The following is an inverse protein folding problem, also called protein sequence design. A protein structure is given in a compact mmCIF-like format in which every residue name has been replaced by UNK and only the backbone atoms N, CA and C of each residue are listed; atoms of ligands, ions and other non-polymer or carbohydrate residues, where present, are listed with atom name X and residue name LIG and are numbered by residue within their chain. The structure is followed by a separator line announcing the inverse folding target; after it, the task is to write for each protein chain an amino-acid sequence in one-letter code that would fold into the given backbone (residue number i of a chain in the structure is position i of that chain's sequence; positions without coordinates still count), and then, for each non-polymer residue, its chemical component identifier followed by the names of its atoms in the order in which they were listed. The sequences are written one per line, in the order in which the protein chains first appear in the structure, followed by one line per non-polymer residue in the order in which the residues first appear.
data_IF_959344358034
#
_entry.id   IF_959344358034
#
_cell.length_a   1.000
_cell.length_b   1.000
_cell.length_c   1.000
_cell.angle_alpha   90.00
_cell.angle_beta   90.00
_cell.angle_gamma   90.00
#
_symmetry.space_group_name_H-M   'P 1'
#
loop_
_entity.id
_entity.type
_entity.pdbx_description
1 polymer ?
#
# COMPACT_ATOMS: atom_id res chain seq x y z
N UNK A 1 -13.40 -5.84 10.24
CA UNK A 1 -12.73 -5.29 9.80
C UNK A 1 -11.90 -6.45 8.98
N UNK A 2 -11.51 -6.23 7.67
CA UNK A 2 -10.41 -7.15 6.82
C UNK A 2 -9.26 -6.51 6.31
N UNK A 3 -8.22 -7.54 6.76
CA UNK A 3 -6.71 -7.12 6.25
C UNK A 3 -6.81 -7.70 4.70
N UNK A 4 -6.74 -6.78 3.35
CA UNK A 4 -6.32 -7.28 2.43
C UNK A 4 -5.29 -6.65 1.23
N UNK A 5 -4.59 -7.20 0.46
CA UNK A 5 -3.94 -6.49 -0.19
C UNK A 5 -4.32 -4.59 -0.70
N UNK A 6 -3.55 -4.10 -1.01
CA UNK A 6 -4.12 -2.63 -1.59
C UNK A 6 -4.70 -3.13 -3.25
N UNK A 7 -5.13 -2.38 -3.85
CA UNK A 7 -5.79 -2.22 -5.15
C UNK A 7 -6.14 -0.82 -5.63
N UNK A 8 -5.51 -0.96 -7.18
CA UNK A 8 -5.74 0.37 -7.78
C UNK A 8 -6.91 1.57 -7.68
N UNK A 9 -8.47 0.64 -7.10
CA UNK A 9 -9.52 1.38 -6.43
C UNK A 9 -9.70 2.22 -5.42
N UNK A 10 -8.25 1.57 -4.41
CA UNK A 10 -7.92 2.36 -3.31
C UNK A 10 -7.49 3.54 -2.52
N UNK A 11 -6.90 3.95 -4.58
CA UNK A 11 -6.01 5.06 -4.02
C UNK A 11 -6.41 6.54 -3.48
N UNK A 12 -7.70 6.78 -3.43
CA UNK A 12 -8.18 8.00 -2.92
C UNK A 12 -8.20 7.78 -1.63
N UNK A 13 -8.42 6.37 -0.93
CA UNK A 13 -8.23 6.31 0.49
C UNK A 13 -6.74 6.27 1.15
N UNK A 14 -5.80 5.54 -0.02
CA UNK A 14 -4.24 5.67 0.39
C UNK A 14 -3.86 6.98 0.29
N UNK A 15 -4.38 7.74 -0.64
CA UNK A 15 -4.24 9.11 -0.94
C UNK A 15 -4.51 10.27 0.84
N UNK A 16 -5.40 10.04 0.79
CA UNK A 16 -6.30 10.40 2.39
C UNK A 16 -5.44 9.86 3.76
N UNK A 17 -5.16 8.78 4.01
CA UNK A 17 -4.23 8.22 4.77
C UNK A 17 -2.91 9.11 4.72
N UNK A 18 -2.50 9.19 3.46
CA UNK A 18 -1.13 9.66 3.68
C UNK A 18 -1.42 11.09 4.02
N UNK A 19 -2.52 12.08 3.72
CA UNK A 19 -2.37 13.31 4.19
C UNK A 19 -2.53 13.38 5.73
N UNK A 20 -2.99 12.20 6.22
CA UNK A 20 -3.52 12.45 7.89
C UNK A 20 -1.84 11.56 8.66
N UNK A 21 -1.27 11.32 8.14
CA UNK A 21 -0.23 10.48 8.35
C UNK A 21 0.83 11.48 8.73
N UNK A 22 0.70 12.73 8.41
CA UNK A 22 1.30 13.95 8.39
C UNK A 22 2.80 14.14 7.83
N UNK A 23 3.87 15.12 7.93
CA UNK A 23 4.78 15.44 8.00
C UNK A 23 6.02 14.37 8.42
N UNK A 24 6.97 13.87 7.87
CA UNK A 24 7.78 12.73 8.36
C UNK A 24 8.09 11.04 7.99
N UNK A 25 6.57 10.85 7.73
CA UNK A 25 6.02 9.41 7.24
C UNK A 25 6.71 8.98 5.60
N UNK A 26 8.24 9.34 5.96
CA UNK A 26 8.77 9.11 4.61
C UNK A 26 8.14 8.01 3.12
N UNK A 27 7.68 6.66 3.81
CA UNK A 27 7.30 5.73 3.60
C UNK A 27 6.06 6.21 2.68
N UNK A 28 5.46 6.76 3.38
CA UNK A 28 3.71 6.98 2.57
C UNK A 28 4.23 8.70 2.20
N UNK A 29 4.73 8.86 1.24
CA UNK A 29 4.70 10.40 0.76
C UNK A 29 3.41 10.88 0.04
N UNK A 30 3.19 12.05 0.36
CA UNK A 30 2.13 13.16 -0.45
C UNK A 30 1.97 13.35 -1.74
N UNK A 31 2.32 12.58 -2.81
CA UNK A 31 2.82 12.47 -3.77
C UNK A 31 2.04 11.38 -5.06
N UNK A 32 1.22 11.69 -5.56
CA UNK A 32 0.50 11.10 -6.22
C UNK A 32 1.11 9.88 -7.41
N UNK A 33 2.08 10.40 -7.92
CA UNK A 33 3.04 9.28 -8.81
C UNK A 33 3.58 8.38 -7.94
N UNK A 34 3.99 8.54 -6.75
CA UNK A 34 4.51 7.62 -5.94
C UNK A 34 3.64 6.75 -5.61
N UNK A 35 2.70 7.38 -5.07
CA UNK A 35 1.62 6.70 -4.28
C UNK A 35 0.91 5.46 -5.29
N UNK A 36 1.09 5.93 -6.47
CA UNK A 36 0.25 5.01 -7.75
C UNK A 36 1.60 3.94 -7.94
N UNK A 37 3.03 4.34 -8.29
CA UNK A 37 3.60 3.32 -8.09
C UNK A 37 4.02 2.33 -6.75
N UNK A 38 3.70 2.72 -5.73
CA UNK A 38 3.44 1.73 -4.53
C UNK A 38 2.53 0.84 -5.02
N UNK A 39 1.51 1.19 -5.34
CA UNK A 39 0.03 0.53 -5.68
C UNK A 39 0.17 -0.68 -6.73
N UNK A 40 0.90 -0.05 -7.90
CA UNK A 40 1.16 -1.44 -8.67
C UNK A 40 2.46 -2.16 -8.53
N UNK A 41 2.99 -1.47 -7.77
CA UNK A 41 4.40 -2.80 -7.19
C UNK A 41 4.17 -3.74 -6.79
N UNK A 42 2.69 -3.25 -5.45
CA UNK A 42 2.55 -4.23 -4.48
C UNK A 42 1.60 -5.28 -5.74
N UNK A 43 0.79 -5.07 -6.63
CA UNK A 43 -0.22 -5.29 -7.19
C UNK A 43 0.84 -6.82 -7.96
N UNK A 44 2.38 -6.26 -8.49
CA UNK A 44 2.91 -6.83 -9.45
C UNK A 44 3.46 -7.84 -8.19
N UNK A 45 3.99 -7.56 -6.83
CA UNK A 45 4.37 -8.17 -6.04
C UNK A 45 3.83 -9.55 -5.67
N UNK A 46 2.46 -8.98 -5.12
CA UNK A 46 1.85 -10.27 -5.34
C UNK A 46 1.52 -11.24 -6.11
N UNK A 47 1.76 -11.13 -7.78
CA UNK A 47 1.65 -11.89 -8.48
C UNK A 47 2.97 -12.63 -9.15
N UNK A 48 4.45 -12.13 -8.34
CA UNK A 48 5.24 -12.92 -8.90
C UNK A 48 5.69 -13.65 -8.27
N UNK A 49 6.17 -14.67 -8.58
CA UNK A 49 6.42 -16.32 -7.90
C UNK A 49 8.30 -15.91 -7.87
N UNK A 50 8.37 -16.04 -6.38
CA UNK A 50 10.05 -15.82 -6.54
C UNK A 50 10.43 -16.63 -5.09
N UNK A 51 11.45 -17.07 -5.23
CA UNK A 51 12.14 -18.36 -4.18
C UNK A 51 13.04 -16.77 -3.28
N UNK A 52 13.04 -16.32 -3.81
CA UNK A 52 14.30 -15.43 -2.82
C UNK A 52 13.64 -13.40 -3.07
N UNK A 53 13.89 -12.96 -1.71
CA UNK A 53 13.32 -11.66 -1.94
C UNK A 53 14.30 -11.02 -2.96
N UNK A 54 13.44 -9.75 -3.53
CA UNK A 54 14.05 -8.81 -4.15
C UNK A 54 13.87 -7.57 -4.10
N UNK A 55 12.82 -7.07 -5.22
CA UNK A 55 12.20 -5.89 -5.41
C UNK A 55 11.12 -5.84 -5.03
N UNK A 56 10.36 -6.64 -4.72
CA UNK A 56 8.99 -6.94 -4.50
C UNK A 56 8.72 -5.82 -3.01
N UNK A 57 7.49 -5.24 -2.89
CA UNK A 57 6.94 -4.05 -2.13
C UNK A 57 5.32 -4.32 -1.71
N UNK A 58 4.95 -5.21 -0.80
CA UNK A 58 3.57 -5.50 -0.51
C UNK A 58 3.06 -4.11 0.26
N UNK A 59 1.71 -4.27 0.10
CA UNK A 59 1.42 -2.97 0.79
C UNK A 59 -0.36 -3.71 0.94
N UNK A 60 -1.02 -3.19 1.94
CA UNK A 60 -1.98 -3.58 2.80
C UNK A 60 -2.75 -2.52 3.43
N UNK A 61 -4.35 -2.54 2.85
CA UNK A 61 -5.53 -2.03 3.28
C UNK A 61 -6.19 -2.63 4.21
N UNK A 62 -6.84 -1.72 5.43
CA UNK A 62 -7.76 -2.33 6.46
C UNK A 62 -8.59 -1.74 6.16
N UNK A 63 -9.88 -3.10 5.62
CA UNK A 63 -11.43 -2.67 5.14
C UNK A 63 -12.71 -2.56 6.39
N UNK A 64 -13.07 -1.85 6.67
CA UNK A 64 -14.05 -2.18 7.26
C UNK A 64 -14.92 -2.64 6.41
N UNK A 65 -15.65 -4.04 7.35
CA UNK A 65 -16.42 -4.75 6.48
C UNK A 65 -17.51 -4.84 6.19
N UNK A 66 -18.39 -3.61 7.20
CA UNK A 66 -19.46 -3.03 7.01
C UNK A 66 -19.88 -2.26 6.05
N UNK A 67 -18.66 -1.53 6.33
CA UNK A 67 -18.84 -0.25 5.43
C UNK A 67 -18.51 -0.35 3.93
N UNK A 68 -17.23 -0.79 3.87
CA UNK A 68 -16.24 -1.09 2.56
C UNK A 68 -15.02 0.01 2.56
N UNK A 69 -14.89 0.60 3.70
CA UNK A 69 -14.25 2.07 3.36
C UNK A 69 -12.86 1.20 4.35
N UNK A 70 -11.68 1.92 3.42
CA UNK A 70 -10.00 1.76 3.91
C UNK A 70 -10.01 2.73 5.13
N UNK A 71 -9.74 2.14 6.24
CA UNK A 71 -9.28 3.09 7.47
C UNK A 71 -8.18 2.59 7.72
N UNK A 72 -6.71 2.24 7.06
CA UNK A 72 -6.01 1.87 7.69
C UNK A 72 -4.92 1.66 5.97
N UNK A 73 -3.72 1.77 6.46
CA UNK A 73 -2.79 0.64 5.84
C UNK A 73 -1.33 0.45 6.52
N UNK A 74 -0.53 -0.56 5.90
CA UNK A 74 0.62 -1.26 6.22
C UNK A 74 1.34 -1.73 4.77
N UNK A 75 2.80 -2.06 5.31
CA UNK A 75 3.21 -1.97 3.85
C UNK A 75 4.28 -3.01 5.34
N UNK A 76 5.57 -3.87 3.57
CA UNK A 76 6.62 -4.68 3.80
C UNK A 76 7.03 -4.58 2.42
N UNK A 77 8.52 -4.18 2.63
CA UNK A 77 9.71 -4.21 2.08
C UNK A 77 10.33 -5.60 2.03
N UNK A 78 10.44 -6.56 0.56
CA UNK A 78 11.05 -7.65 0.82
C UNK A 78 12.28 -7.62 1.26
N UNK A 79 13.32 -6.66 0.58
CA UNK A 79 14.73 -6.48 0.96
C UNK A 79 14.56 -5.00 0.81
N UNK A 80 15.81 -4.53 1.67
CA UNK A 80 16.56 -3.29 2.01
C UNK A 80 17.76 -3.16 1.57
N UNK A 81 18.13 -1.75 0.70
CA UNK A 81 19.71 -1.85 0.56
C UNK A 81 19.27 -0.69 -0.85
#
# INVERSE_FOLDING_TARGET
MILRPIQKSDYPALLNIAHESGHGFTSLPINEELLQKKITRSEASFEKQTDVPSDEGYLFVLEDSETGEVVGTSGIEAAVG
#
